data_IF_452710947561
#
_entry.id   IF_452710947561
#
_cell.length_a   1.000
_cell.length_b   1.000
_cell.length_c   1.000
_cell.angle_alpha   90.00
_cell.angle_beta   90.00
_cell.angle_gamma   90.00
#
_symmetry.space_group_name_H-M   'P 1'
#
loop_
_entity.id
_entity.type
_entity.pdbx_description
1 polymer ?
#
# COMPACT_ATOMS: atom_id res chain seq x y z
N UNK A 1 -1.57 -15.82 -14.76
CA UNK A 1 -2.02 -16.02 -13.33
C UNK A 1 -0.63 -15.58 -12.52
N UNK A 2 0.00 -14.85 -13.25
CA UNK A 2 1.45 -14.05 -12.83
C UNK A 2 1.59 -12.89 -11.74
N UNK A 3 0.91 -11.99 -12.36
CA UNK A 3 1.45 -10.47 -12.19
C UNK A 3 0.54 -10.01 -10.75
N UNK A 4 -0.27 -11.05 -10.18
CA UNK A 4 -0.80 -10.68 -8.57
C UNK A 4 -0.18 -11.34 -7.86
N UNK A 5 0.07 -12.74 -7.90
CA UNK A 5 1.13 -12.66 -6.91
C UNK A 5 2.23 -12.56 -6.57
N UNK A 6 2.78 -11.69 -7.64
CA UNK A 6 3.64 -10.88 -7.44
C UNK A 6 3.81 -8.93 -7.06
N UNK A 7 2.18 -9.07 -6.99
CA UNK A 7 1.56 -7.76 -5.69
C UNK A 7 1.69 -8.15 -4.50
N UNK A 8 1.32 -9.12 -4.27
CA UNK A 8 1.43 -9.28 -3.03
C UNK A 8 2.52 -9.84 -2.30
N UNK A 9 3.78 -10.63 -2.99
CA UNK A 9 5.24 -10.39 -2.65
C UNK A 9 5.65 -8.94 -2.95
N UNK A 10 5.40 -7.97 -3.27
CA UNK A 10 5.73 -6.87 -3.35
C UNK A 10 5.49 -5.93 -1.91
N UNK A 11 4.12 -6.37 -1.66
CA UNK A 11 3.59 -5.84 -0.83
C UNK A 11 4.36 -6.13 0.57
N UNK A 12 4.88 -7.85 0.55
CA UNK A 12 5.37 -8.48 1.31
C UNK A 12 6.40 -7.51 1.74
N UNK A 13 7.35 -7.34 0.53
CA UNK A 13 8.96 -6.70 0.60
C UNK A 13 8.69 -5.22 1.58
N UNK A 14 7.95 -4.04 0.81
CA UNK A 14 7.75 -3.42 1.02
C UNK A 14 7.37 -2.69 2.46
N UNK A 15 6.44 -3.93 3.29
CA UNK A 15 6.15 -4.12 4.50
C UNK A 15 7.49 -4.46 5.62
N UNK A 16 8.21 -4.97 4.59
CA UNK A 16 9.49 -5.49 5.70
C UNK A 16 10.29 -4.27 4.88
N UNK A 17 10.58 -3.68 4.21
CA UNK A 17 11.21 -2.09 4.36
C UNK A 17 10.94 -0.83 4.99
N UNK A 18 9.51 -0.96 5.04
CA UNK A 18 9.21 -0.44 6.58
C UNK A 18 9.39 -0.82 8.00
N UNK A 19 9.07 -1.87 8.34
CA UNK A 19 10.02 -2.24 9.43
C UNK A 19 11.24 -1.16 9.68
N UNK A 20 12.35 -2.10 8.59
CA UNK A 20 13.35 -2.02 8.54
C UNK A 20 14.34 -0.45 9.07
N UNK A 21 12.59 0.59 8.37
CA UNK A 21 13.10 2.27 8.48
C UNK A 21 12.75 2.51 9.64
N UNK A 22 11.41 1.99 10.36
CA UNK A 22 10.93 2.33 11.58
C UNK A 22 11.87 1.93 12.70
N UNK A 23 13.20 1.10 12.56
CA UNK A 23 13.78 0.26 13.45
C UNK A 23 14.95 1.21 13.11
N UNK A 24 15.71 1.75 12.06
CA UNK A 24 16.37 2.52 11.81
C UNK A 24 16.14 4.05 12.40
N UNK A 25 15.24 4.53 12.71
CA UNK A 25 14.63 6.19 13.17
C UNK A 25 14.64 5.93 14.64
N UNK A 26 14.30 4.34 15.15
CA UNK A 26 14.12 4.53 16.15
C UNK A 26 15.58 4.73 17.12
N UNK A 27 16.73 3.84 16.39
CA UNK A 27 18.06 3.84 16.86
C UNK A 27 18.59 5.36 16.24
N UNK A 28 18.50 5.87 15.65
CA UNK A 28 19.28 7.44 15.17
C UNK A 28 18.47 8.54 16.23
N UNK A 29 17.20 7.67 16.92
CA UNK A 29 16.52 8.46 17.77
C UNK A 29 17.22 8.91 19.14
N UNK A 30 17.44 7.14 19.47
CA UNK A 30 17.96 6.55 20.74
C UNK A 30 19.63 7.28 20.89
N UNK A 31 20.43 7.15 19.45
CA UNK A 31 21.61 7.98 19.28
C UNK A 31 21.74 9.30 19.74
N UNK A 32 20.72 10.25 18.88
CA UNK A 32 20.11 11.37 19.23
C UNK A 32 20.28 11.89 20.68
N UNK A 33 18.87 11.52 21.11
CA UNK A 33 18.95 11.59 22.99
C UNK A 33 20.33 11.41 23.98
N UNK A 34 21.09 10.65 23.25
CA UNK A 34 22.57 10.32 24.06
C UNK A 34 23.54 11.08 23.92
N UNK A 35 23.79 11.50 22.67
CA UNK A 35 24.62 12.64 21.96
C UNK A 35 24.36 14.00 22.95
N UNK A 36 25.61 14.46 23.31
CA UNK A 36 26.07 15.53 23.72
C UNK A 36 26.72 16.58 22.66
N UNK A 37 26.61 16.35 21.37
CA UNK A 37 26.79 17.15 20.79
C UNK A 37 25.90 17.61 19.94
N UNK A 38 26.16 19.15 19.42
CA UNK A 38 24.57 19.82 18.84
C UNK A 38 24.32 19.45 17.50
N UNK A 39 25.61 19.28 16.40
CA UNK A 39 25.86 19.48 15.15
C UNK A 39 25.59 17.61 14.97
N UNK A 40 26.09 16.39 15.98
CA UNK A 40 25.19 15.29 15.88
C UNK A 40 24.11 14.93 15.94
N UNK A 41 23.62 15.52 16.69
CA UNK A 41 22.19 15.48 17.08
C UNK A 41 21.29 16.04 15.64
N UNK A 42 21.75 17.04 15.75
CA UNK A 42 21.30 17.75 14.26
C UNK A 42 21.24 17.05 12.84
N UNK A 43 22.41 16.19 13.28
CA UNK A 43 22.94 15.29 11.91
C UNK A 43 21.51 14.14 11.87
N UNK A 44 21.34 13.63 12.67
CA UNK A 44 20.62 12.37 13.37
C UNK A 44 19.27 12.51 13.05
N UNK A 45 18.82 13.77 13.36
CA UNK A 45 17.15 14.52 13.47
C UNK A 45 17.20 14.46 12.02
N UNK A 46 17.85 15.14 11.55
CA UNK A 46 17.76 15.31 9.84
C UNK A 46 17.74 13.98 9.53
N UNK A 47 18.78 13.24 9.69
CA UNK A 47 18.50 11.68 8.76
C UNK A 47 17.33 11.21 9.26
N UNK A 48 16.78 11.23 10.35
CA UNK A 48 15.41 10.67 10.93
C UNK A 48 13.85 11.40 9.78
N UNK A 49 14.10 12.48 9.87
CA UNK A 49 13.29 13.60 8.81
C UNK A 49 13.26 12.80 7.28
N UNK A 50 14.28 12.36 6.45
CA UNK A 50 14.03 11.89 5.16
C UNK A 50 13.93 10.28 5.56
N UNK A 51 14.09 9.72 6.48
CA UNK A 51 13.98 8.25 6.81
C UNK A 51 12.08 8.39 6.45
N UNK A 52 11.50 9.61 7.67
CA UNK A 52 10.19 9.78 7.82
C UNK A 52 9.52 9.61 6.28
N UNK A 53 10.26 10.33 5.26
CA UNK A 53 9.68 11.24 3.96
C UNK A 53 9.27 9.66 3.18
N UNK A 54 10.39 8.47 3.09
CA UNK A 54 10.53 7.14 2.43
C UNK A 54 9.15 6.88 3.07
N UNK A 55 9.44 6.70 4.90
CA UNK A 55 8.26 5.77 5.10
C UNK A 55 6.99 6.07 4.20
N UNK A 56 6.64 7.18 4.14
CA UNK A 56 5.53 7.96 3.98
C UNK A 56 4.94 7.42 2.67
N UNK A 57 6.38 7.50 1.73
CA UNK A 57 6.21 6.89 0.24
C UNK A 57 6.15 5.26 0.23
N UNK A 58 6.49 4.66 1.09
CA UNK A 58 6.44 2.96 1.02
C UNK A 58 4.76 3.02 1.51
N UNK A 59 4.71 3.95 2.36
CA UNK A 59 3.35 3.39 2.95
C UNK A 59 1.96 4.07 1.50
N UNK A 60 2.12 4.90 1.46
CA UNK A 60 1.51 5.27 -0.28
C UNK A 60 1.63 4.35 -1.05
N UNK A 61 2.83 4.14 -1.49
CA UNK A 61 2.65 2.33 -2.19
C UNK A 61 1.81 1.63 -1.99
N UNK A 62 2.21 0.91 -0.78
CA UNK A 62 1.75 -0.23 -0.36
C UNK A 62 -0.34 -0.07 -0.51
N UNK A 63 -0.60 1.02 0.10
CA UNK A 63 -2.17 1.24 -0.18
C UNK A 63 -2.79 1.29 -1.30
N UNK A 64 -1.66 2.13 -2.41
CA UNK A 64 -1.84 1.79 -4.29
C UNK A 64 -1.99 0.79 -4.45
N UNK A 65 -0.83 -0.41 -4.18
CA UNK A 65 -0.76 -1.77 -4.49
C UNK A 65 -2.49 -2.15 -3.65
N UNK A 66 -2.86 -2.51 -2.98
CA UNK A 66 -3.98 -3.04 -1.93
C UNK A 66 -5.42 -2.62 -2.90
N UNK A 67 -5.55 -1.17 -3.34
CA UNK A 67 -6.23 -0.61 -3.94
C UNK A 67 -6.37 -1.48 -5.04
N UNK A 68 -5.64 -1.51 -5.89
CA UNK A 68 -5.63 -2.30 -7.19
C UNK A 68 -5.69 -3.84 -7.06
N UNK A 69 -5.58 -4.69 -5.76
CA UNK A 69 -5.52 -5.65 -5.58
C UNK A 69 -7.42 -6.23 -5.15
N UNK A 70 -7.94 -4.65 -4.47
CA UNK A 70 -9.62 -4.77 -4.32
C UNK A 70 -10.13 -4.50 -4.97
N UNK A 71 -10.22 -3.13 -6.23
CA UNK A 71 -11.18 -3.15 -7.01
C UNK A 71 -11.52 -4.26 -8.18
N UNK A 72 -10.03 -4.90 -8.22
CA UNK A 72 -9.99 -6.27 -9.19
C UNK A 72 -10.93 -6.98 -8.45
N UNK A 73 -10.53 -7.61 -7.46
CA UNK A 73 -11.56 -8.57 -6.42
C UNK A 73 -12.94 -7.76 -6.32
N UNK A 74 -13.67 -6.82 -6.50
CA UNK A 74 -14.74 -6.26 -6.82
C UNK A 74 -15.35 -6.47 -7.84
N UNK A 75 -14.62 -6.67 -8.96
CA UNK A 75 -14.43 -6.83 -10.26
C UNK A 75 -15.08 -8.27 -10.38
N UNK A 76 -14.53 -9.06 -9.80
CA UNK A 76 -14.83 -10.70 -9.79
C UNK A 76 -15.86 -11.13 -8.69
N UNK A 77 -16.61 -10.34 -7.60
CA UNK A 77 -17.79 -10.76 -6.90
C UNK A 77 -18.86 -9.39 -7.57
N UNK A 78 -19.51 -9.72 -8.76
CA UNK A 78 -20.33 -8.96 -9.45
C UNK A 78 -20.47 -7.70 -8.78
N UNK A 79 -20.06 -6.88 -10.38
CA UNK A 79 -21.18 -5.26 -10.48
C UNK A 79 -22.42 -5.61 -11.13
N UNK A 80 -23.21 -6.32 -9.65
CA UNK A 80 -24.52 -5.99 -9.38
C UNK A 80 -24.98 -4.46 -9.80
N UNK A 81 -25.10 -4.36 -10.99
CA UNK A 81 -25.30 -3.65 -11.31
C UNK A 81 -26.79 -3.53 -11.30
N UNK A 82 -27.64 -2.42 -10.41
CA UNK A 82 -29.02 -2.70 -10.06
C UNK A 82 -29.76 -2.60 -11.46
N UNK A 83 -30.41 -3.76 -11.71
CA UNK A 83 -31.39 -3.93 -12.63
C UNK A 83 -31.96 -2.61 -13.23
N UNK A 84 -31.10 -2.00 -14.15
CA UNK A 84 -31.62 -1.05 -15.29
C UNK A 84 -33.16 -1.71 -15.68
N UNK A 85 -33.89 -1.36 -15.37
CA UNK A 85 -35.25 -1.36 -16.51
C UNK A 85 -35.24 -0.81 -17.59
N UNK A 86 -34.39 -1.53 -18.21
CA UNK A 86 -33.74 -1.09 -19.94
C UNK A 86 -35.52 -1.82 -20.81
N UNK A 87 -36.05 -0.74 -20.84
CA UNK A 87 -37.14 -1.04 -21.42
C UNK A 87 -36.63 -1.31 -22.74
N UNK A 88 -37.05 -2.33 -23.42
CA UNK A 88 -37.08 -2.65 -25.20
C UNK A 88 -36.37 -3.62 -25.25
N UNK A 89 -36.90 -5.64 -25.17
CA UNK A 89 -36.18 -6.28 -26.08
C UNK A 89 -36.87 -7.69 -25.85
N UNK A 90 -38.29 -7.67 -26.56
CA UNK A 90 -38.94 -9.10 -26.66
C UNK A 90 -38.27 -10.06 -27.68
N UNK A 91 -38.07 -11.23 -27.69
CA UNK A 91 -38.06 -12.24 -28.51
C UNK A 91 -37.30 -13.93 -27.67
N UNK A 92 -38.61 -14.67 -26.76
CA UNK A 92 -38.53 -15.54 -27.27
C UNK A 92 -36.89 -16.93 -27.39
N UNK A 93 -37.32 -18.01 -27.48
CA UNK A 93 -38.36 -19.44 -27.31
C UNK A 93 -37.06 -20.50 -26.45
N UNK A 94 -38.33 -20.96 -25.53
CA UNK A 94 -38.48 -22.73 -25.59
C UNK A 94 -37.39 -23.58 -25.84
N UNK A 95 -37.24 -24.76 -24.98
CA UNK A 95 -37.01 -25.81 -25.02
C UNK A 95 -35.63 -26.32 -24.71
N UNK A 96 -35.56 -27.18 -23.45
CA UNK A 96 -36.37 -28.58 -23.46
C UNK A 96 -36.41 -29.05 -22.11
#
# INVERSE_FOLDING_TARGET
MAEWKSLDVLICEYTEAQRRLEEAIGRNRAQAAESRNIVQRMRLDRACEVMRLELASLTRRIIEMQQIIRERGSHKHGAVWPDCDCPGGKGARHGE
#
